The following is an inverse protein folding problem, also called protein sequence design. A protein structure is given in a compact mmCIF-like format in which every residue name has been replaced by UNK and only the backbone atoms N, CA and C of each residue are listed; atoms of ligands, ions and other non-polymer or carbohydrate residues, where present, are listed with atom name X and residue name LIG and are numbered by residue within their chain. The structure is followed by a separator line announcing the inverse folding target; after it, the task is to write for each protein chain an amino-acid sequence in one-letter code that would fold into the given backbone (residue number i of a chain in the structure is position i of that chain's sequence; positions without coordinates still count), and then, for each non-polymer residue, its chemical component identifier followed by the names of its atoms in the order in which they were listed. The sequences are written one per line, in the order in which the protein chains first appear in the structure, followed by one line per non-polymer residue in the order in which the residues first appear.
data_IF_943732144957
#
_entry.id   IF_943732144957
#
_cell.length_a   1.000
_cell.length_b   1.000
_cell.length_c   1.000
_cell.angle_alpha   90.00
_cell.angle_beta   90.00
_cell.angle_gamma   90.00
#
_symmetry.space_group_name_H-M   'P 1'
#
loop_
_entity.id
_entity.type
_entity.pdbx_description
1 polymer ?
#
# COMPACT_ATOMS: atom_id res chain seq x y z
N UNK A 1 13.83 -0.15 -9.14
CA UNK A 1 13.35 0.99 -10.13
C UNK A 1 12.34 1.56 -9.15
N UNK A 2 11.21 1.03 -9.28
CA UNK A 2 9.68 1.53 -8.24
C UNK A 2 10.42 1.93 -6.92
N UNK A 3 10.67 0.93 -6.27
CA UNK A 3 10.96 1.51 -4.46
C UNK A 3 11.95 2.69 -4.51
N UNK A 4 13.19 2.60 -5.74
CA UNK A 4 13.80 3.90 -5.41
C UNK A 4 13.31 5.66 -5.69
N UNK A 5 12.26 5.15 -7.02
CA UNK A 5 11.72 6.40 -7.89
C UNK A 5 10.35 6.65 -6.41
N UNK A 6 9.73 5.80 -5.73
CA UNK A 6 8.79 6.20 -4.90
C UNK A 6 9.14 6.24 -3.33
N UNK A 7 10.66 6.38 -2.99
CA UNK A 7 11.66 6.77 -2.12
C UNK A 7 10.85 6.20 -0.91
N UNK A 8 10.61 5.13 -0.78
CA UNK A 8 9.65 4.14 0.28
C UNK A 8 10.57 4.40 1.33
N UNK A 9 10.39 4.93 2.89
CA UNK A 9 10.38 4.39 3.75
C UNK A 9 10.78 3.12 4.44
N UNK A 10 9.45 2.17 4.10
CA UNK A 10 9.02 0.98 4.97
C UNK A 10 8.78 -0.13 3.60
N UNK A 11 9.55 -1.29 3.68
CA UNK A 11 8.84 -2.29 2.98
C UNK A 11 8.50 -3.71 3.72
N UNK A 12 7.51 -3.92 3.28
CA UNK A 12 7.06 -5.58 3.75
C UNK A 12 7.10 -6.10 2.48
N UNK A 13 7.76 -7.01 2.93
CA UNK A 13 7.81 -8.47 2.65
C UNK A 13 7.92 -9.82 2.80
N UNK A 14 8.48 -10.84 2.07
CA UNK A 14 8.52 -12.35 2.71
C UNK A 14 10.30 -12.46 2.88
N UNK A 15 10.44 -13.29 3.62
CA UNK A 15 11.96 -13.75 3.69
C UNK A 15 12.19 -14.14 2.63
N UNK A 16 12.05 -14.91 1.39
CA UNK A 16 12.11 -15.17 0.15
C UNK A 16 12.90 -14.37 -0.39
N UNK A 17 12.20 -13.02 -0.48
CA UNK A 17 12.54 -12.02 -1.64
C UNK A 17 13.00 -10.89 -0.69
N UNK A 18 13.41 -11.22 1.01
CA UNK A 18 14.67 -9.63 1.08
C UNK A 18 15.96 -10.08 0.39
N UNK A 19 16.52 -10.89 -0.36
CA UNK A 19 17.30 -10.97 -1.06
C UNK A 19 17.53 -9.80 -2.24
N UNK A 20 16.53 -9.40 -2.67
CA UNK A 20 15.77 -8.85 -4.24
C UNK A 20 15.93 -7.54 -3.89
N UNK A 21 16.03 -7.20 -2.92
CA UNK A 21 15.78 -5.81 -2.14
C UNK A 21 17.39 -5.35 -1.62
N UNK A 22 18.16 -4.83 -1.64
CA UNK A 22 19.50 -4.54 -1.62
C UNK A 22 19.58 -2.69 -1.48
N UNK A 23 18.59 -2.62 -0.74
CA UNK A 23 18.40 -1.17 -0.40
C UNK A 23 19.37 -1.04 1.59
N UNK A 24 19.85 -0.24 1.83
CA UNK A 24 20.46 -0.27 3.29
C UNK A 24 19.89 0.61 4.09
N UNK A 25 18.86 1.77 2.87
CA UNK A 25 18.39 2.76 3.64
C UNK A 25 16.57 2.84 4.28
N UNK A 26 16.18 1.20 3.81
CA UNK A 26 15.07 0.91 3.76
C UNK A 26 14.35 0.29 4.61
N UNK A 27 13.71 0.00 6.14
CA UNK A 27 13.46 -0.55 6.93
C UNK A 27 12.42 -1.45 6.52
N UNK A 28 12.84 -2.74 6.47
CA UNK A 28 11.90 -3.95 6.11
C UNK A 28 11.23 -4.98 7.28
N UNK A 29 10.44 -4.66 7.01
CA UNK A 29 9.44 -5.65 7.63
C UNK A 29 9.09 -7.30 6.87
N UNK A 30 9.46 -8.03 7.80
CA UNK A 30 9.65 -9.45 6.91
C UNK A 30 7.93 -10.26 7.18
N UNK A 31 6.85 -10.02 6.68
CA UNK A 31 5.80 -10.54 7.23
C UNK A 31 5.64 -11.63 7.61
N UNK A 32 6.31 -12.44 7.17
CA UNK A 32 6.49 -14.38 7.14
C UNK A 32 7.18 -14.40 8.80
N UNK A 33 8.57 -13.83 8.77
CA UNK A 33 9.42 -14.33 9.51
C UNK A 33 8.96 -13.41 11.19
N UNK A 34 8.30 -12.21 10.84
CA UNK A 34 8.12 -10.92 12.26
C UNK A 34 6.90 -11.45 12.72
N UNK A 35 6.19 -12.18 12.28
CA UNK A 35 4.55 -12.43 12.85
C UNK A 35 4.60 -12.82 14.04
N UNK A 36 5.47 -13.62 14.62
CA UNK A 36 5.06 -13.64 16.05
C UNK A 36 5.15 -12.56 17.21
N UNK A 37 5.77 -11.66 16.62
CA UNK A 37 5.92 -10.48 17.08
C UNK A 37 4.80 -9.32 17.05
N UNK A 38 4.70 -9.35 15.51
CA UNK A 38 3.39 -8.56 15.10
C UNK A 38 2.12 -8.76 15.91
N UNK A 39 2.13 -9.92 16.01
CA UNK A 39 0.72 -10.51 17.15
C UNK A 39 0.67 -10.05 18.21
N UNK A 40 1.76 -9.37 18.84
CA UNK A 40 1.46 -9.24 19.91
C UNK A 40 1.63 -7.81 20.35
N UNK A 41 1.46 -7.39 19.21
CA UNK A 41 1.08 -5.41 19.44
C UNK A 41 -0.40 -5.17 19.51
N UNK A 42 -0.54 -4.05 20.14
CA UNK A 42 -1.98 -3.45 20.04
C UNK A 42 -2.87 -3.43 19.18
N UNK A 43 -4.14 -4.09 19.54
CA UNK A 43 -5.27 -4.84 18.32
C UNK A 43 -6.45 -3.74 18.23
N UNK A 44 -6.06 -2.57 18.85
CA UNK A 44 -7.01 -1.10 18.83
C UNK A 44 -6.90 -0.54 17.67
N UNK A 45 -7.55 -0.07 16.80
CA UNK A 45 -7.42 1.17 15.82
C UNK A 45 -6.18 2.21 16.55
N UNK A 46 -5.48 2.44 15.36
CA UNK A 46 -4.31 2.82 15.45
C UNK A 46 -4.99 4.57 15.53
N UNK A 47 -4.61 5.60 16.48
CA UNK A 47 -4.60 7.01 15.94
C UNK A 47 -4.12 7.53 14.52
N UNK A 48 -4.82 7.64 13.83
CA UNK A 48 -3.95 8.25 12.99
C UNK A 48 -4.54 9.86 12.51
N UNK A 49 -3.22 10.66 11.89
CA UNK A 49 -3.28 12.10 11.36
C UNK A 49 -3.71 11.64 10.13
N UNK A 50 -4.41 10.57 8.77
CA UNK A 50 -4.28 10.87 7.70
C UNK A 50 -5.37 11.55 7.43
N UNK A 51 -5.18 12.65 6.33
CA UNK A 51 -6.46 13.36 6.05
C UNK A 51 -6.96 13.10 4.50
N UNK A 52 -8.10 13.56 4.18
CA UNK A 52 -8.62 12.49 2.79
C UNK A 52 -7.87 13.22 1.25
N UNK A 53 -6.62 14.05 1.34
CA UNK A 53 -5.78 14.80 0.40
C UNK A 53 -4.39 13.81 0.79
N UNK A 54 -4.39 12.87 1.47
CA UNK A 54 -3.08 11.86 1.75
C UNK A 54 -3.40 11.19 0.90
N UNK A 55 -2.31 10.36 0.01
CA UNK A 55 -2.14 9.60 -0.72
C UNK A 55 -2.51 8.05 -0.18
N UNK A 56 -3.57 7.65 -1.00
CA UNK A 56 -3.67 6.03 -0.46
C UNK A 56 -2.90 5.15 -1.11
N UNK A 57 -2.84 4.98 -2.66
CA UNK A 57 -1.52 4.32 -3.35
C UNK A 57 -1.19 4.94 -4.73
N UNK A 58 -0.03 4.30 -4.76
CA UNK A 58 0.89 4.30 -6.11
C UNK A 58 0.87 3.07 -7.22
N UNK A 59 0.35 3.87 -8.00
CA UNK A 59 0.29 1.83 -8.98
C UNK A 59 0.85 2.43 -10.48
N UNK A 60 2.08 1.85 -10.23
CA UNK A 60 2.92 2.08 -11.57
C UNK A 60 2.97 1.35 -12.93
N UNK A 61 2.10 2.24 -14.15
CA UNK A 61 1.97 2.05 -15.44
C UNK A 61 3.60 2.08 -16.56
N UNK A 62 3.25 1.25 -17.55
CA UNK A 62 4.22 1.26 -18.62
C UNK A 62 3.98 3.01 -19.09
N UNK A 63 4.90 3.66 -19.08
CA UNK A 63 5.58 4.91 -20.01
C UNK A 63 5.74 4.72 -21.52
N UNK A 64 4.97 5.68 -21.92
CA UNK A 64 5.00 5.29 -23.44
C UNK A 64 6.78 6.08 -23.90
N UNK A 65 7.68 6.48 -22.76
CA UNK A 65 8.48 6.85 -22.96
C UNK A 65 9.64 5.69 -22.46
N UNK A 66 9.22 4.25 -22.19
CA UNK A 66 9.58 3.21 -21.32
C UNK A 66 10.03 3.50 -19.99
N UNK A 67 10.14 4.15 -19.45
CA UNK A 67 9.86 4.49 -18.18
C UNK A 67 8.84 4.10 -17.44
N UNK A 68 8.57 3.33 -16.26
CA UNK A 68 7.35 2.90 -15.67
C UNK A 68 7.07 4.94 -14.84
N UNK A 69 5.51 5.35 -15.01
CA UNK A 69 5.47 6.18 -14.04
C UNK A 69 4.13 6.07 -13.18
N UNK A 70 4.26 6.26 -11.77
CA UNK A 70 3.69 6.58 -10.47
C UNK A 70 1.91 7.20 -10.87
N UNK A 71 0.52 6.40 -10.80
CA UNK A 71 -0.37 7.43 -10.77
C UNK A 71 -0.35 7.42 -9.37
N UNK A 72 -0.36 8.69 -8.84
CA UNK A 72 -0.75 8.75 -6.74
C UNK A 72 -2.40 9.04 -7.08
N UNK A 73 -3.24 8.31 -6.02
CA UNK A 73 -4.57 8.16 -5.68
C UNK A 73 -4.45 8.75 -4.20
N UNK A 74 -5.72 9.89 -3.77
CA UNK A 74 -5.58 10.08 -2.97
C UNK A 74 -6.59 9.49 -2.00
N UNK A 75 -6.88 9.51 -0.85
CA UNK A 75 -8.05 8.79 0.03
C UNK A 75 -9.33 9.26 -0.47
N UNK A 76 -9.37 10.91 -1.04
CA UNK A 76 -11.01 11.29 -0.92
C UNK A 76 -11.18 10.28 -2.55
N UNK A 77 -10.57 10.07 -3.44
CA UNK A 77 -10.37 9.66 -5.23
C UNK A 77 -10.88 8.00 -4.80
N UNK A 78 -10.61 7.58 -3.97
CA UNK A 78 -11.00 6.24 -3.48
C UNK A 78 -12.15 6.08 -2.72
N UNK A 79 -12.26 6.66 -1.83
CA UNK A 79 -13.50 6.97 -1.32
C UNK A 79 -14.61 7.13 -2.14
N UNK A 80 -14.96 8.36 -2.85
CA UNK A 80 -15.62 8.46 -3.90
C UNK A 80 -15.80 7.29 -4.62
N UNK A 81 -14.91 6.65 -5.37
CA UNK A 81 -15.25 5.82 -6.33
C UNK A 81 -15.93 4.30 -5.34
N UNK A 82 -15.46 4.20 -4.71
CA UNK A 82 -15.85 2.95 -3.80
C UNK A 82 -17.18 3.13 -3.38
N UNK A 83 -17.83 4.61 -2.98
CA UNK A 83 -19.45 4.61 -2.53
C UNK A 83 -20.00 4.46 -3.84
N UNK A 84 -19.74 5.25 -4.86
CA UNK A 84 -20.56 4.99 -6.19
C UNK A 84 -20.37 3.57 -6.92
N UNK A 85 -19.27 2.86 -6.54
CA UNK A 85 -19.03 1.03 -7.11
C UNK A 85 -20.63 0.71 -5.69
N UNK A 86 -20.50 0.87 -4.58
CA UNK A 86 -21.32 -0.29 -3.60
C UNK A 86 -22.94 0.71 -4.30
N UNK A 87 -23.03 1.81 -4.10
CA UNK A 87 -24.15 2.24 -4.75
C UNK A 87 -25.09 1.61 -6.17
N UNK A 88 -23.84 1.61 -6.84
CA UNK A 88 -24.32 1.51 -8.53
C UNK A 88 -24.13 -0.16 -9.24
N UNK A 89 -23.24 -1.12 -8.04
CA UNK A 89 -24.08 -2.24 -8.33
C UNK A 89 -24.46 -3.37 -7.06
N UNK A 90 -24.93 -2.74 -6.21
CA UNK A 90 -25.20 -2.93 -4.62
C UNK A 90 -24.77 -3.66 -3.98
N UNK A 91 -23.94 -3.80 -3.98
CA UNK A 91 -22.63 -4.45 -3.01
C UNK A 91 -22.97 -3.96 -1.66
N UNK A 92 -23.20 -5.49 -0.67
CA UNK A 92 -23.90 -5.94 0.34
C UNK A 92 -22.84 -6.53 1.24
N UNK A 93 -23.01 -7.25 3.06
CA UNK A 93 -22.34 -7.97 2.96
C UNK A 93 -22.21 -9.40 2.96
N UNK A 94 -23.41 -9.77 1.98
CA UNK A 94 -23.77 -11.38 1.65
C UNK A 94 -22.76 -11.13 0.02
N UNK A 95 -22.20 -10.00 -0.49
CA UNK A 95 -21.30 -10.12 -1.42
C UNK A 95 -19.83 -11.08 -1.19
N UNK A 96 -19.40 -11.74 -2.43
CA UNK A 96 -17.77 -12.60 -1.99
C UNK A 96 -16.98 -12.24 -3.12
#
# INVERSE_FOLDING_TARGET
YMVLDAQVSILLTQEKFKSQFSTKDIHQVCLDRDWSAIAQECRENPVSKVTPDNLAYVIYTSGSTGKPKGVMIEHQALVNFTQAAISEYGISESDR
#
